data_IF_700117613684
#
_entry.id   IF_700117613684
#
_cell.length_a   1.000
_cell.length_b   1.000
_cell.length_c   1.000
_cell.angle_alpha   90.00
_cell.angle_beta   90.00
_cell.angle_gamma   90.00
#
_symmetry.space_group_name_H-M   'P 1'
#
loop_
_entity.id
_entity.type
_entity.pdbx_description
1 polymer ?
#
# COMPACT_ATOMS: atom_id res chain seq x y z
N UNK A 1 18.83 -32.76 49.35
CA UNK A 1 18.17 -33.85 49.41
C UNK A 1 16.56 -33.68 49.48
N UNK A 2 15.99 -34.61 48.97
CA UNK A 2 14.80 -35.32 48.29
C UNK A 2 13.44 -34.02 48.20
N UNK A 3 12.37 -33.97 47.39
CA UNK A 3 12.15 -35.33 46.66
C UNK A 3 10.97 -34.71 45.74
N UNK A 4 11.02 -35.43 44.33
CA UNK A 4 9.97 -35.30 43.49
C UNK A 4 8.62 -35.44 43.88
N UNK A 5 7.49 -34.83 43.40
CA UNK A 5 6.25 -35.83 43.70
C UNK A 5 5.48 -35.07 42.19
N UNK A 6 5.08 -36.21 41.35
CA UNK A 6 4.03 -36.09 40.11
C UNK A 6 2.93 -37.19 40.63
N UNK A 7 2.03 -36.46 40.26
CA UNK A 7 1.00 -37.31 39.82
C UNK A 7 -0.13 -37.45 41.11
N UNK A 8 -1.47 -36.97 40.54
CA UNK A 8 -2.62 -38.00 40.35
C UNK A 8 -4.37 -37.71 40.65
N UNK A 9 -4.97 -37.47 39.65
CA UNK A 9 -6.57 -37.94 39.68
C UNK A 9 -7.15 -37.41 38.19
N UNK A 10 -7.17 -37.77 37.70
CA UNK A 10 -8.36 -39.17 37.35
C UNK A 10 -9.52 -39.56 37.90
N UNK A 11 -10.36 -39.41 36.68
CA UNK A 11 -11.55 -39.60 36.40
C UNK A 11 -12.68 -39.37 36.88
N UNK A 12 -13.99 -39.63 36.28
CA UNK A 12 -14.30 -40.62 34.95
C UNK A 12 -15.56 -39.35 33.81
N UNK A 13 -15.28 -39.24 32.87
CA UNK A 13 -16.23 -40.29 31.86
C UNK A 13 -17.98 -40.52 32.49
N UNK A 14 -18.43 -40.76 31.38
CA UNK A 14 -20.22 -40.78 31.52
C UNK A 14 -20.96 -39.25 31.23
N UNK A 15 -21.81 -39.18 30.77
CA UNK A 15 -22.47 -39.20 29.65
C UNK A 15 -22.28 -37.98 28.85
N UNK A 16 -23.33 -37.72 27.55
CA UNK A 16 -24.14 -38.95 26.78
C UNK A 16 -23.79 -38.25 25.35
N UNK A 17 -24.35 -39.48 24.24
CA UNK A 17 -24.51 -39.58 23.27
C UNK A 17 -25.24 -38.69 22.48
N UNK A 18 -25.46 -37.93 21.18
CA UNK A 18 -26.69 -37.62 20.70
C UNK A 18 -25.83 -37.31 19.36
N UNK A 19 -25.69 -38.18 18.47
CA UNK A 19 -25.71 -38.10 16.83
C UNK A 19 -27.21 -38.49 17.02
N UNK A 20 -27.80 -37.25 15.86
CA UNK A 20 -27.65 -37.87 14.47
C UNK A 20 -28.42 -36.14 13.94
N UNK A 21 -27.65 -35.81 12.20
CA UNK A 21 -28.51 -35.18 11.17
C UNK A 21 -29.12 -33.93 11.59
N UNK A 22 -28.32 -32.90 11.05
CA UNK A 22 -28.68 -32.32 10.46
C UNK A 22 -27.64 -32.08 9.15
N UNK A 23 -27.27 -33.52 8.44
CA UNK A 23 -26.64 -32.90 7.04
C UNK A 23 -27.76 -32.25 6.11
N UNK A 24 -27.52 -30.83 5.77
CA UNK A 24 -27.52 -30.63 4.49
C UNK A 24 -27.57 -29.04 5.06
N UNK A 25 -26.83 -28.14 3.99
CA UNK A 25 -25.93 -26.56 4.06
C UNK A 25 -25.08 -26.15 5.47
N UNK A 26 -24.20 -26.25 5.16
CA UNK A 26 -23.55 -25.37 3.86
C UNK A 26 -22.12 -25.99 3.48
N UNK A 27 -21.77 -26.26 2.60
CA UNK A 27 -20.15 -26.79 2.01
C UNK A 27 -19.32 -25.55 2.05
N UNK A 28 -18.43 -25.96 2.52
CA UNK A 28 -17.19 -25.17 2.10
C UNK A 28 -16.80 -23.88 2.18
N UNK A 29 -15.61 -23.74 3.12
CA UNK A 29 -14.61 -22.47 2.40
C UNK A 29 -14.93 -20.97 3.33
N UNK A 30 -14.05 -20.73 4.49
CA UNK A 30 -14.00 -19.73 4.63
C UNK A 30 -12.70 -19.01 5.25
N UNK A 31 -11.89 -19.80 4.55
CA UNK A 31 -10.45 -19.69 4.26
C UNK A 31 -9.96 -19.38 3.01
N UNK A 32 -10.88 -18.42 1.76
CA UNK A 32 -10.38 -18.63 0.80
C UNK A 32 -11.27 -17.16 0.24
N UNK A 33 -11.36 -16.43 1.25
CA UNK A 33 -11.92 -15.05 0.68
C UNK A 33 -10.60 -14.15 0.69
N UNK A 34 -9.61 -14.19 0.29
CA UNK A 34 -9.15 -13.22 -0.72
C UNK A 34 -9.21 -11.75 0.12
N UNK A 35 -8.02 -11.30 0.97
CA UNK A 35 -8.42 -9.59 0.65
C UNK A 35 -8.03 -9.10 -0.59
N UNK A 36 -9.19 -9.57 -1.11
CA UNK A 36 -9.15 -8.10 -2.42
C UNK A 36 -8.48 -6.81 -2.07
N UNK A 37 -7.16 -6.53 -3.08
CA UNK A 37 -6.64 -5.28 -2.40
C UNK A 37 -7.68 -4.08 -2.18
N UNK A 38 -7.48 -3.67 -0.97
CA UNK A 38 -8.11 -2.17 -0.65
C UNK A 38 -7.95 -1.47 -1.62
N UNK A 39 -8.84 -0.67 -2.74
CA UNK A 39 -8.15 0.45 -3.93
C UNK A 39 -7.79 1.17 -3.25
N UNK A 40 -8.64 1.65 -1.45
CA UNK A 40 -8.23 2.49 -1.22
C UNK A 40 -7.09 2.93 -0.41
N UNK A 41 -6.08 2.01 -0.44
CA UNK A 41 -4.59 1.87 0.02
C UNK A 41 -3.78 2.32 -0.80
N UNK A 42 -3.83 2.44 -1.86
CA UNK A 42 -2.82 2.74 -3.31
C UNK A 42 -2.91 3.89 -3.71
N UNK A 43 -1.47 4.41 -4.36
CA UNK A 43 -1.04 5.42 -5.01
C UNK A 43 -1.12 4.97 -6.71
N UNK A 44 -1.73 5.54 -7.40
CA UNK A 44 -1.77 5.39 -9.01
C UNK A 44 -0.70 6.23 -9.64
N UNK A 45 -0.49 5.62 -10.38
CA UNK A 45 0.30 6.37 -11.96
C UNK A 45 -0.15 6.28 -13.03
N UNK A 46 -0.58 7.42 -13.57
CA UNK A 46 -1.21 7.64 -15.49
C UNK A 46 -0.44 7.09 -16.30
N UNK A 47 -0.52 6.60 -17.40
CA UNK A 47 -0.12 6.39 -18.41
C UNK A 47 0.92 8.03 -19.04
N UNK A 48 0.26 8.89 -18.43
CA UNK A 48 1.11 9.98 -19.04
C UNK A 48 2.27 10.47 -17.99
N UNK A 49 2.07 10.26 -16.46
CA UNK A 49 2.91 10.44 -15.89
C UNK A 49 4.05 9.16 -15.93
N UNK A 50 3.36 8.17 -15.94
CA UNK A 50 4.68 7.09 -16.42
C UNK A 50 5.80 7.46 -17.46
N UNK A 51 5.23 7.82 -18.68
CA UNK A 51 5.67 8.16 -20.43
C UNK A 51 6.94 9.87 -19.77
N UNK A 52 6.17 10.29 -18.92
CA UNK A 52 7.14 11.52 -18.78
C UNK A 52 7.98 11.41 -17.77
N UNK A 53 8.23 10.28 -16.73
CA UNK A 53 8.87 9.72 -16.09
C UNK A 53 10.21 9.01 -16.75
N UNK A 54 9.63 8.31 -17.76
CA UNK A 54 10.51 7.26 -18.87
C UNK A 54 11.44 8.70 -19.96
N UNK A 55 10.74 9.94 -20.14
CA UNK A 55 11.84 11.09 -20.69
C UNK A 55 12.82 11.42 -19.71
N UNK A 56 12.39 11.85 -18.61
CA UNK A 56 13.35 12.35 -17.53
C UNK A 56 14.55 11.79 -17.66
N UNK A 57 14.11 10.09 -17.35
CA UNK A 57 14.89 8.97 -17.15
C UNK A 57 15.63 9.15 -18.20
N UNK A 58 15.28 9.00 -19.71
CA UNK A 58 16.49 8.90 -20.65
C UNK A 58 17.16 9.94 -20.89
N UNK A 59 16.56 11.35 -20.17
CA UNK A 59 17.25 12.55 -21.07
C UNK A 59 18.59 12.76 -19.51
N UNK A 60 18.43 11.91 -18.37
CA UNK A 60 19.50 12.11 -17.87
C UNK A 60 20.57 11.23 -18.20
N UNK A 61 22.02 12.01 -18.22
CA UNK A 61 23.11 11.04 -18.28
C UNK A 61 23.56 10.26 -17.07
N UNK A 62 22.79 10.30 -15.92
CA UNK A 62 23.40 10.00 -15.04
C UNK A 62 23.10 8.27 -14.99
N UNK A 63 24.09 7.05 -14.51
CA UNK A 63 23.79 5.56 -14.13
C UNK A 63 22.37 5.55 -13.11
N UNK A 64 22.07 6.52 -12.47
CA UNK A 64 21.32 6.26 -11.38
C UNK A 64 19.71 6.60 -11.78
N UNK A 65 18.84 5.13 -11.29
CA UNK A 65 17.65 5.57 -11.31
C UNK A 65 16.76 6.75 -10.90
N UNK A 66 16.36 7.25 -11.45
CA UNK A 66 15.83 8.72 -10.75
C UNK A 66 14.45 7.94 -10.34
N UNK A 67 13.46 8.51 -8.94
CA UNK A 67 12.26 7.76 -8.76
C UNK A 67 11.51 9.26 -8.63
N UNK A 68 10.33 9.20 -8.74
CA UNK A 68 9.33 10.55 -8.63
C UNK A 68 9.12 10.37 -6.72
N UNK A 69 9.60 11.61 -6.22
CA UNK A 69 9.02 11.70 -4.68
C UNK A 69 7.51 12.51 -4.66
N UNK A 70 7.36 12.30 -4.20
CA UNK A 70 5.74 12.55 -3.81
C UNK A 70 5.64 13.54 -2.16
N UNK A 71 5.34 14.57 -1.59
CA UNK A 71 5.03 15.30 -0.41
C UNK A 71 4.25 16.04 -0.49
N UNK A 72 4.04 16.22 1.24
CA UNK A 72 2.49 17.45 1.28
C UNK A 72 3.59 18.11 1.97
N UNK A 73 3.71 19.50 2.03
CA UNK A 73 4.45 20.49 2.66
C UNK A 73 2.98 21.53 3.52
N UNK A 74 2.99 22.41 4.22
CA UNK A 74 2.20 23.20 4.73
C UNK A 74 2.41 24.51 3.76
N UNK A 75 1.06 24.63 3.59
CA UNK A 75 1.01 25.83 2.38
C UNK A 75 0.56 26.84 3.08
N UNK A 76 0.00 28.10 2.38
CA UNK A 76 -0.06 29.23 3.12
C UNK A 76 -1.12 28.94 3.37
N UNK A 77 -2.24 30.41 3.86
CA UNK A 77 -3.64 30.33 4.55
C UNK A 77 -4.60 29.41 3.87
N UNK A 78 -4.38 28.24 2.95
CA UNK A 78 -4.99 27.55 2.31
C UNK A 78 -4.89 26.26 2.61
N UNK A 79 -4.06 25.94 3.03
CA UNK A 79 -3.88 24.75 4.14
C UNK A 79 -2.72 23.16 3.44
N UNK A 80 -2.46 23.33 2.59
CA UNK A 80 -1.19 22.57 2.11
C UNK A 80 -1.31 22.24 -0.01
N UNK A 81 0.24 22.11 0.26
CA UNK A 81 0.79 21.54 -1.38
C UNK A 81 1.39 20.27 -1.76
N UNK A 82 1.29 20.13 -2.50
CA UNK A 82 1.85 18.54 -2.75
C UNK A 82 3.23 19.03 -3.88
N UNK A 83 4.39 18.03 -3.36
CA UNK A 83 5.68 18.85 -4.41
C UNK A 83 5.91 17.39 -4.79
N UNK A 84 6.57 17.79 -5.85
CA UNK A 84 7.48 16.33 -6.20
C UNK A 84 8.46 16.87 -6.85
N UNK A 85 9.56 15.76 -6.52
CA UNK A 85 11.21 16.18 -6.77
C UNK A 85 11.30 14.50 -7.29
N UNK A 86 12.15 14.60 -8.42
CA UNK A 86 13.29 13.53 -8.59
C UNK A 86 14.71 13.05 -8.00
N UNK A 87 13.99 11.74 -7.67
CA UNK A 87 15.50 11.67 -5.83
C UNK A 87 16.03 10.23 -6.91
N UNK A 88 17.07 10.20 -6.07
CA UNK A 88 18.15 8.56 -6.47
C UNK A 88 17.84 7.73 -4.79
N UNK A 89 17.25 8.47 -4.21
CA UNK A 89 17.50 8.21 -2.65
C UNK A 89 16.58 7.64 -1.98
N UNK A 90 16.28 6.15 -1.57
CA UNK A 90 16.06 5.78 -0.84
C UNK A 90 15.72 6.04 0.79
N UNK A 91 14.64 6.26 1.45
CA UNK A 91 14.95 6.70 2.96
C UNK A 91 14.09 5.53 3.40
N UNK A 92 14.25 5.68 4.52
CA UNK A 92 13.81 4.21 5.08
C UNK A 92 12.47 4.11 5.34
N UNK A 93 11.70 5.32 5.46
CA UNK A 93 10.61 5.66 5.99
C UNK A 93 9.64 5.88 4.93
N UNK A 94 10.27 6.04 3.78
CA UNK A 94 9.52 5.98 1.87
C UNK A 94 8.88 4.60 1.55
N UNK A 95 7.02 4.94 1.42
CA UNK A 95 6.91 3.64 0.96
C UNK A 95 6.76 4.00 -0.66
N UNK A 96 6.72 2.85 -1.40
CA UNK A 96 7.61 2.96 -3.03
C UNK A 96 6.20 2.20 -3.54
N UNK A 97 5.89 2.85 -4.87
CA UNK A 97 4.84 2.32 -5.49
C UNK A 97 5.73 2.24 -6.89
N UNK A 98 5.39 1.01 -7.41
CA UNK A 98 6.16 0.92 -8.52
C UNK A 98 4.55 0.50 -9.80
N UNK A 99 4.79 1.08 -10.67
CA UNK A 99 4.35 0.66 -12.17
C UNK A 99 5.29 1.16 -13.55
N UNK A 100 5.36 -0.01 -14.32
CA UNK A 100 5.90 -0.23 -15.73
C UNK A 100 7.54 0.23 -15.04
N UNK A 101 8.27 -0.32 -13.96
CA UNK A 101 9.77 0.12 -14.26
C UNK A 101 9.49 1.57 -13.51
N UNK A 102 8.68 2.69 -13.36
CA UNK A 102 8.23 4.27 -13.03
C UNK A 102 8.39 3.64 -11.18
N UNK A 103 9.17 4.31 -10.38
CA UNK A 103 8.95 4.46 -9.08
C UNK A 103 8.33 5.43 -8.67
N UNK A 104 7.45 5.81 -8.01
CA UNK A 104 6.65 6.52 -6.88
C UNK A 104 7.32 6.38 -5.70
N UNK A 105 7.96 7.27 -5.06
CA UNK A 105 8.36 7.31 -3.53
C UNK A 105 7.43 8.47 -2.86
N UNK A 106 6.70 7.71 -1.41
CA UNK A 106 6.34 8.97 -0.78
C UNK A 106 6.27 8.94 0.85
N UNK A 107 6.77 9.84 1.44
CA UNK A 107 7.10 9.71 3.15
C UNK A 107 6.03 9.26 3.80
N UNK A 108 6.43 8.58 5.50
CA UNK A 108 4.92 8.15 5.75
C UNK A 108 4.01 9.16 6.35
N UNK A 109 4.36 10.38 6.43
CA UNK A 109 3.50 11.32 6.82
C UNK A 109 2.92 11.92 5.75
N UNK A 110 3.65 11.85 4.45
CA UNK A 110 2.95 12.62 3.60
C UNK A 110 1.51 11.35 2.44
N UNK A 111 1.96 10.63 3.10
CA UNK A 111 1.07 9.22 2.40
C UNK A 111 -0.35 9.30 3.07
N UNK A 112 -0.27 9.60 4.05
CA UNK A 112 -1.57 9.38 5.06
C UNK A 112 -2.47 10.50 4.62
N UNK A 113 -1.87 11.67 3.47
CA UNK A 113 -2.90 12.65 2.91
C UNK A 113 -3.24 12.36 1.32
N UNK A 114 -2.10 11.47 0.80
CA UNK A 114 -2.24 11.13 -0.75
C UNK A 114 -2.96 9.41 -1.11
N UNK A 115 -2.95 8.66 0.31
CA UNK A 115 -3.73 7.41 0.02
C UNK A 115 -4.43 7.44 -1.11
N UNK A 116 -5.07 6.73 -2.09
CA UNK A 116 -6.51 6.30 -2.85
C UNK A 116 -5.87 7.14 -3.70
N UNK A 117 -5.02 8.36 -4.08
CA UNK A 117 -4.76 9.46 -4.91
C UNK A 117 -3.88 9.02 -6.10
N UNK A 118 -4.34 9.61 -8.03
CA UNK A 118 -3.74 9.50 -8.75
C UNK A 118 -3.22 10.49 -9.28
N UNK A 119 -1.83 10.14 -9.93
CA UNK A 119 -0.91 10.85 -9.69
C UNK A 119 -0.86 10.86 -11.53
N UNK A 120 -1.03 11.90 -12.00
CA UNK A 120 -0.95 12.34 -13.69
C UNK A 120 0.21 13.26 -13.54
N UNK A 121 0.28 13.52 -15.18
CA UNK A 121 1.42 14.83 -15.43
C UNK A 121 0.48 15.32 -16.67
N UNK A 122 0.02 16.61 -16.31
CA UNK A 122 -0.64 17.51 -17.53
C UNK A 122 0.31 18.15 -18.43
N UNK A 123 0.36 17.96 -19.36
CA UNK A 123 0.92 19.19 -20.43
C UNK A 123 -0.48 19.98 -21.22
N UNK A 124 -0.29 21.18 -20.95
CA UNK A 124 -0.97 22.11 -21.63
C UNK A 124 -0.46 23.66 -22.27
N UNK A 125 -1.18 24.14 -23.47
CA UNK A 125 -0.11 24.71 -24.47
C UNK A 125 0.72 26.28 -23.37
N UNK A 126 0.59 26.48 -22.58
CA UNK A 126 0.98 27.16 -21.34
C UNK A 126 2.22 26.86 -20.25
N UNK A 127 1.49 25.53 -19.56
CA UNK A 127 2.44 24.90 -18.41
C UNK A 127 2.29 23.03 -18.59
N UNK A 128 3.08 22.82 -17.76
CA UNK A 128 2.77 21.18 -17.90
C UNK A 128 3.53 21.06 -16.20
N UNK A 129 2.80 20.23 -15.55
CA UNK A 129 2.79 20.09 -14.18
C UNK A 129 2.43 18.63 -13.87
N UNK A 130 3.14 17.94 -12.83
CA UNK A 130 2.51 17.00 -12.57
C UNK A 130 1.47 16.78 -11.33
N UNK A 131 0.58 16.53 -11.45
CA UNK A 131 -1.02 16.83 -10.65
C UNK A 131 -1.05 15.11 -9.90
N UNK A 132 -1.84 15.96 -8.56
CA UNK A 132 -2.64 15.34 -7.72
C UNK A 132 -4.02 14.75 -7.94
N UNK A 133 -4.72 14.21 -8.07
CA UNK A 133 -6.12 13.65 -8.34
C UNK A 133 -6.38 12.23 -7.39
N UNK A 134 -8.02 12.80 -6.91
CA UNK A 134 -9.08 11.52 -6.11
C UNK A 134 -9.62 11.27 -7.12
N UNK A 135 -10.04 9.64 -7.13
CA UNK A 135 -11.13 9.39 -8.16
C UNK A 135 -12.17 9.67 -6.36
N UNK A 136 -13.24 10.56 -7.05
CA UNK A 136 -14.42 10.26 -6.21
C UNK A 136 -15.32 8.98 -6.30
#
# INVERSE_FOLDING_TARGET
MSRFSLIHRITPFFAARIRQNHRLLSSSSSSLLRQAPSLEESVHLTENCIRKMKELQASETSAEEKMLRLGVETGGCSGFQYVFDLDDKLNPDDRVFEKEGVKLVVDNISYDFVKGATIDYVEELIRSAFQVSFLL
#
